data_IF_933108507421
#
_entry.id   IF_933108507421
#
_cell.length_a   1.000
_cell.length_b   1.000
_cell.length_c   1.000
_cell.angle_alpha   90.00
_cell.angle_beta   90.00
_cell.angle_gamma   90.00
#
_symmetry.space_group_name_H-M   'P 1'
#
loop_
_entity.id
_entity.type
_entity.pdbx_description
1 polymer ?
#
# COMPACT_ATOMS: atom_id res chain seq x y z
N UNK A 1 23.70 -13.26 -12.03
CA UNK A 1 23.96 -12.08 -13.65
C UNK A 1 22.05 -11.75 -13.85
N UNK A 2 21.24 -11.12 -13.42
CA UNK A 2 20.07 -10.90 -13.97
C UNK A 2 20.20 -9.70 -15.16
N UNK A 3 19.59 -10.27 -16.32
CA UNK A 3 19.74 -9.39 -17.46
C UNK A 3 19.00 -8.27 -17.56
N UNK A 4 19.43 -6.60 -17.88
CA UNK A 4 18.81 -5.62 -17.51
C UNK A 4 17.36 -5.73 -18.51
N UNK A 5 16.82 -4.71 -18.01
CA UNK A 5 15.19 -4.73 -18.63
C UNK A 5 15.24 -4.36 -20.41
N UNK A 6 16.58 -4.07 -20.64
CA UNK A 6 16.57 -4.05 -21.90
C UNK A 6 17.00 -5.51 -22.42
N UNK A 7 18.01 -5.80 -21.68
CA UNK A 7 18.23 -7.64 -22.53
C UNK A 7 17.11 -8.39 -22.53
N UNK A 8 16.19 -8.89 -21.47
CA UNK A 8 15.33 -9.53 -22.14
C UNK A 8 13.88 -8.53 -23.06
N UNK A 9 13.78 -7.43 -23.53
CA UNK A 9 13.23 -6.89 -24.09
C UNK A 9 14.03 -7.29 -25.70
N UNK A 10 15.39 -7.54 -25.90
CA UNK A 10 16.11 -7.80 -26.88
C UNK A 10 15.50 -9.49 -27.43
N UNK A 11 15.33 -10.42 -26.29
CA UNK A 11 14.88 -11.73 -26.47
C UNK A 11 13.80 -11.92 -26.87
N UNK A 12 12.69 -11.11 -26.82
CA UNK A 12 11.42 -11.52 -27.15
C UNK A 12 10.97 -10.84 -28.45
N UNK A 13 12.05 -10.36 -29.24
CA UNK A 13 12.01 -9.88 -30.93
C UNK A 13 12.34 -10.79 -31.68
N UNK A 14 12.82 -12.34 -31.53
CA UNK A 14 13.54 -13.19 -32.54
C UNK A 14 12.75 -14.71 -32.47
N UNK A 15 11.41 -14.37 -33.25
CA UNK A 15 10.55 -15.59 -32.92
C UNK A 15 9.92 -15.54 -34.23
N UNK A 16 9.30 -14.96 -34.78
CA UNK A 16 8.39 -15.06 -36.08
C UNK A 16 8.84 -16.17 -37.38
N UNK A 17 8.63 -17.30 -37.05
CA UNK A 17 8.69 -18.37 -38.27
C UNK A 17 6.87 -18.66 -38.62
N UNK A 18 7.17 -18.22 -40.30
CA UNK A 18 5.77 -18.93 -40.86
C UNK A 18 4.88 -19.81 -40.45
N UNK A 19 3.74 -19.89 -40.99
CA UNK A 19 2.81 -20.96 -41.11
C UNK A 19 1.26 -20.39 -41.90
N UNK A 20 1.04 -21.20 -43.16
CA UNK A 20 0.37 -20.30 -43.77
C UNK A 20 -1.17 -21.41 -43.85
N UNK A 21 -2.39 -20.59 -43.85
CA UNK A 21 -3.58 -20.99 -44.44
C UNK A 21 -4.64 -22.08 -44.53
N UNK A 22 -5.82 -21.42 -43.99
CA UNK A 22 -7.17 -21.63 -44.69
C UNK A 22 -8.20 -21.18 -44.00
N UNK A 23 -8.96 -20.71 -44.53
CA UNK A 23 -10.52 -20.34 -44.86
C UNK A 23 -11.90 -20.84 -43.99
N UNK A 24 -12.61 -19.91 -43.66
CA UNK A 24 -13.99 -19.55 -44.29
C UNK A 24 -14.66 -20.67 -43.30
N UNK A 25 -15.76 -19.79 -42.05
CA UNK A 25 -16.83 -19.53 -42.73
C UNK A 25 -18.11 -18.82 -41.56
N UNK A 26 -18.66 -18.17 -42.02
CA UNK A 26 -20.02 -17.46 -41.67
C UNK A 26 -21.03 -18.21 -40.30
N UNK A 27 -21.37 -17.95 -39.66
CA UNK A 27 -23.09 -17.27 -38.96
C UNK A 27 -23.36 -16.83 -37.73
N UNK A 28 -23.60 -15.23 -38.00
CA UNK A 28 -24.89 -15.43 -37.29
C UNK A 28 -26.12 -15.70 -37.05
N UNK A 29 -27.36 -15.66 -36.60
CA UNK A 29 -28.48 -14.87 -36.32
C UNK A 29 -28.64 -14.26 -34.95
N UNK A 30 -29.49 -12.82 -35.52
CA UNK A 30 -30.04 -12.47 -34.61
C UNK A 30 -30.76 -13.13 -34.06
N UNK A 31 -31.24 -11.81 -32.67
CA UNK A 31 -32.44 -11.17 -32.31
C UNK A 31 -34.04 -12.73 -31.86
N UNK A 32 -34.71 -11.80 -30.33
CA UNK A 32 -35.51 -11.56 -30.49
C UNK A 32 -35.96 -10.80 -29.16
N UNK A 33 -37.24 -9.62 -28.97
CA UNK A 33 -37.53 -9.15 -28.33
C UNK A 33 -38.69 -9.92 -27.53
N UNK A 34 -38.70 -9.52 -26.30
CA UNK A 34 -40.06 -10.07 -25.37
C UNK A 34 -40.76 -8.84 -24.20
N UNK A 35 -41.24 -8.44 -24.28
CA UNK A 35 -41.83 -7.14 -23.30
C UNK A 35 -43.12 -8.69 -22.38
N UNK A 36 -43.41 -7.86 -21.18
CA UNK A 36 -44.66 -8.45 -20.44
C UNK A 36 -44.50 -7.57 -19.41
N UNK A 37 -45.87 -6.89 -19.56
CA UNK A 37 -46.75 -6.31 -18.11
C UNK A 37 -47.01 -7.45 -17.75
N UNK A 38 -47.39 -6.49 -16.44
CA UNK A 38 -48.93 -6.92 -15.41
C UNK A 38 -48.09 -6.82 -13.64
N UNK A 39 -48.19 -6.00 -12.93
CA UNK A 39 -49.60 -5.46 -12.30
C UNK A 39 -50.06 -5.89 -11.32
N UNK A 40 -50.50 -5.09 -10.14
CA UNK A 40 -51.56 -5.63 -9.11
C UNK A 40 -50.73 -5.91 -8.12
N UNK A 41 -50.65 -5.62 -6.59
CA UNK A 41 -51.58 -4.74 -5.58
C UNK A 41 -51.88 -5.37 -4.45
N UNK A 42 -51.69 -4.12 -3.49
CA UNK A 42 -52.11 -4.21 -2.15
C UNK A 42 -52.29 -5.66 -1.36
N UNK A 43 -51.61 -5.43 0.15
CA UNK A 43 -52.52 -5.37 1.26
C UNK A 43 -51.66 -4.50 2.15
N UNK A 44 -52.38 -3.86 3.14
CA UNK A 44 -52.23 -3.24 4.24
C UNK A 44 -51.92 -4.04 6.09
N UNK A 45 -51.56 -3.83 6.91
CA UNK A 45 -52.36 -3.99 8.47
C UNK A 45 -51.60 -2.90 9.07
N UNK A 46 -51.64 -2.59 9.73
CA UNK A 46 -51.88 -1.68 10.83
C UNK A 46 -51.89 -2.19 12.11
N UNK A 47 -50.97 -2.88 13.28
CA UNK A 47 -51.81 -2.40 14.90
C UNK A 47 -50.29 -1.86 15.32
N UNK A 48 -50.67 -0.71 16.01
CA UNK A 48 -51.12 0.04 17.16
C UNK A 48 -49.92 -0.53 18.81
N UNK A 49 -49.32 0.57 18.97
CA UNK A 49 -49.66 1.14 20.90
C UNK A 49 -49.05 0.48 21.79
N UNK A 50 -48.04 1.29 22.29
CA UNK A 50 -47.33 0.97 23.28
C UNK A 50 -46.82 1.61 24.17
N UNK A 51 -47.24 3.18 24.79
CA UNK A 51 -46.74 4.15 25.43
C UNK A 51 -45.77 3.51 26.25
N UNK A 52 -44.55 4.24 26.61
CA UNK A 52 -44.13 4.35 28.59
C UNK A 52 -43.27 5.55 28.53
N UNK A 53 -43.48 6.56 29.02
CA UNK A 53 -42.42 7.67 29.65
C UNK A 53 -41.61 7.19 30.00
N UNK A 54 -40.48 7.96 30.12
CA UNK A 54 -39.35 8.41 31.59
C UNK A 54 -38.76 9.33 31.41
N UNK A 55 -38.51 10.62 31.23
CA UNK A 55 -37.97 11.65 32.54
C UNK A 55 -36.43 12.22 31.94
N UNK A 56 -36.41 13.49 31.30
CA UNK A 56 -34.91 13.77 31.03
C UNK A 56 -35.19 15.42 31.81
N UNK A 57 -34.06 15.19 32.66
CA UNK A 57 -34.11 16.56 33.20
C UNK A 57 -33.51 17.58 32.62
N UNK A 58 -33.46 18.71 32.52
CA UNK A 58 -33.30 19.85 31.76
C UNK A 58 -32.09 20.59 32.47
N UNK A 59 -31.02 20.89 32.31
CA UNK A 59 -30.67 22.11 33.21
C UNK A 59 -30.74 23.26 31.89
N UNK A 60 -30.00 24.33 32.09
CA UNK A 60 -30.59 25.79 31.48
C UNK A 60 -29.63 26.63 31.32
N UNK A 61 -29.49 27.36 30.23
CA UNK A 61 -28.59 27.87 29.32
C UNK A 61 -28.10 29.08 30.19
N UNK A 62 -26.85 29.26 30.15
CA UNK A 62 -26.05 30.55 30.67
C UNK A 62 -25.49 31.51 29.64
N UNK A 63 -26.35 32.62 29.65
CA UNK A 63 -26.24 33.95 28.73
C UNK A 63 -24.20 34.44 29.05
N UNK A 64 -23.98 35.35 28.27
CA UNK A 64 -22.46 36.48 28.15
C UNK A 64 -22.47 37.01 28.74
N UNK A 65 -21.27 37.19 29.75
CA UNK A 65 -21.66 38.40 30.28
C UNK A 65 -20.20 39.20 29.72
N UNK A 66 -20.62 40.58 29.37
CA UNK A 66 -19.95 41.74 28.75
C UNK A 66 -19.39 41.87 30.18
N UNK A 67 -17.84 42.54 30.09
CA UNK A 67 -17.09 43.62 30.60
C UNK A 67 -16.40 44.40 30.12
N UNK A 68 -16.61 45.59 30.06
CA UNK A 68 -16.50 46.98 29.64
C UNK A 68 -14.78 46.93 29.75
N UNK A 69 -14.23 47.52 28.37
CA UNK A 69 -12.76 48.82 28.17
C UNK A 69 -12.37 49.18 29.30
N UNK A 70 -10.97 49.60 29.56
CA UNK A 70 -10.87 50.07 30.37
C UNK A 70 -9.43 50.98 29.49
N UNK A 71 -9.88 51.81 28.97
CA UNK A 71 -8.87 52.85 28.53
C UNK A 71 -7.94 53.53 29.69
N UNK A 72 -6.65 53.87 29.63
CA UNK A 72 -5.70 54.70 29.54
C UNK A 72 -4.95 55.51 28.96
N UNK A 73 -5.04 56.61 27.83
CA UNK A 73 -4.48 57.90 28.19
C UNK A 73 -2.93 57.37 27.91
N UNK A 74 -2.81 58.69 26.80
CA UNK A 74 -1.92 59.38 26.19
C UNK A 74 -0.82 59.84 27.27
N UNK A 75 0.07 60.38 26.59
CA UNK A 75 1.07 61.71 26.57
C UNK A 75 2.02 61.59 25.96
N UNK A 76 1.58 62.78 24.96
CA UNK A 76 2.78 63.60 24.26
C UNK A 76 3.71 64.48 24.93
N UNK A 77 4.66 64.58 24.37
CA UNK A 77 5.71 65.68 24.87
C UNK A 77 6.56 65.51 23.82
N UNK A 78 6.39 66.06 22.84
CA UNK A 78 7.20 67.88 22.80
C UNK A 78 8.43 67.73 21.75
N UNK A 79 7.92 67.94 20.73
CA UNK A 79 9.17 68.62 19.46
C UNK A 79 10.02 69.43 20.23
N UNK A 80 11.43 69.49 19.73
CA UNK A 80 12.06 70.81 19.40
C UNK A 80 13.56 70.44 18.34
N UNK A 81 13.39 71.26 17.47
CA UNK A 81 14.63 71.57 16.81
C UNK A 81 16.15 71.05 16.20
N UNK A 82 15.98 70.81 15.16
CA UNK A 82 17.16 71.25 13.89
C UNK A 82 18.92 71.29 14.57
N UNK A 83 19.77 70.43 14.20
CA UNK A 83 21.10 70.74 13.63
C UNK A 83 21.43 69.96 12.55
N UNK A 84 21.94 70.55 11.73
CA UNK A 84 22.32 70.06 10.55
C UNK A 84 24.02 69.54 10.60
N UNK A 85 24.45 68.53 10.54
CA UNK A 85 25.51 67.93 10.04
C UNK A 85 25.78 66.91 9.04
N UNK A 86 26.27 67.65 8.00
CA UNK A 86 26.81 66.95 6.88
C UNK A 86 28.23 65.89 7.35
N UNK A 87 28.04 64.60 6.91
CA UNK A 87 29.32 64.06 7.14
C UNK A 87 29.02 62.27 6.46
N UNK A 88 29.50 61.85 5.99
CA UNK A 88 29.96 60.31 5.17
C UNK A 88 29.09 59.15 5.05
N UNK A 89 29.27 58.79 4.37
CA UNK A 89 28.14 57.65 3.47
C UNK A 89 28.45 56.16 4.14
N UNK A 90 27.84 55.78 5.35
CA UNK A 90 27.67 54.90 6.11
C UNK A 90 26.83 53.89 5.00
N UNK A 91 27.29 53.10 4.44
CA UNK A 91 27.21 51.81 3.80
C UNK A 91 26.01 50.90 4.49
N UNK A 92 24.73 51.24 4.51
CA UNK A 92 23.09 50.41 5.08
C UNK A 92 23.61 49.25 4.42
N UNK A 93 24.29 48.19 5.48
CA UNK A 93 24.30 46.80 5.07
C UNK A 93 22.84 46.26 5.60
N UNK A 94 22.34 45.82 4.63
CA UNK A 94 20.95 45.42 5.07
C UNK A 94 20.87 44.05 6.00
N UNK A 95 20.74 44.38 7.09
CA UNK A 95 20.69 43.23 7.97
C UNK A 95 19.32 42.22 7.70
N UNK A 96 19.62 41.22 6.37
CA UNK A 96 18.92 40.32 6.49
C UNK A 96 18.60 39.50 7.51
N UNK A 97 18.26 39.49 8.70
CA UNK A 97 18.12 38.50 9.82
C UNK A 97 16.94 37.57 8.83
N UNK A 98 18.09 36.39 8.35
CA UNK A 98 16.78 35.10 7.80
C UNK A 98 16.49 34.80 9.61
N UNK A 99 15.32 34.99 9.58
CA UNK A 99 14.42 33.66 10.42
C UNK A 99 15.06 32.79 10.45
N UNK A 100 15.29 32.09 11.82
CA UNK A 100 15.89 30.50 11.64
C UNK A 100 14.44 30.12 11.36
N UNK A 101 15.09 28.79 10.04
CA UNK A 101 14.13 27.64 10.01
C UNK A 101 13.29 27.26 10.48
N UNK A 102 12.14 26.86 10.61
CA UNK A 102 11.32 25.75 11.42
C UNK A 102 12.18 24.68 11.52
N UNK A 103 11.68 23.61 11.91
CA UNK A 103 11.70 22.32 12.25
C UNK A 103 11.66 21.70 11.03
N UNK A 104 10.05 21.82 10.63
CA UNK A 104 9.38 21.27 9.15
C UNK A 104 10.01 22.13 7.50
N UNK A 105 10.98 22.71 7.99
CA UNK A 105 11.50 23.72 6.75
C UNK A 105 12.49 23.05 6.74
N UNK A 106 13.32 22.47 7.72
CA UNK A 106 14.74 21.74 7.68
C UNK A 106 14.22 20.43 7.27
N UNK A 107 13.48 19.33 7.40
CA UNK A 107 13.02 18.36 6.77
C UNK A 107 12.60 18.46 5.41
N UNK A 108 12.07 19.32 4.75
CA UNK A 108 11.81 19.62 3.77
C UNK A 108 13.18 19.99 3.02
N UNK A 109 13.75 20.97 3.45
CA UNK A 109 15.03 21.36 2.53
C UNK A 109 15.80 19.79 2.72
N UNK A 110 16.02 19.00 3.58
CA UNK A 110 16.83 17.93 3.63
C UNK A 110 16.36 16.98 2.56
N UNK A 111 15.05 16.69 2.14
CA UNK A 111 14.44 15.96 1.36
C UNK A 111 14.86 16.37 0.49
N UNK A 112 14.60 17.70 -0.40
CA UNK A 112 15.39 18.42 -1.64
C UNK A 112 16.55 18.25 -1.85
N UNK A 113 17.21 18.25 -1.39
CA UNK A 113 18.83 18.69 -1.14
C UNK A 113 19.36 17.26 -1.38
N UNK A 114 18.54 15.94 -1.14
CA UNK A 114 19.19 14.80 -1.46
C UNK A 114 19.04 14.49 -3.11
N UNK A 115 19.86 14.59 -3.65
CA UNK A 115 19.89 14.46 -5.33
C UNK A 115 19.89 13.32 -4.90
N UNK A 116 19.51 12.57 -6.23
CA UNK A 116 19.08 11.26 -7.05
C UNK A 116 20.90 10.62 -7.31
N UNK A 117 21.03 9.87 -6.29
CA UNK A 117 22.66 9.19 -6.47
C UNK A 117 23.00 9.27 -8.21
N UNK A 118 23.73 9.79 -8.75
CA UNK A 118 24.23 9.49 -9.84
C UNK A 118 25.52 9.30 -10.07
N UNK A 119 25.45 7.53 -9.05
CA UNK A 119 26.96 6.87 -8.80
C UNK A 119 27.14 6.00 -9.41
N UNK A 120 26.46 6.13 -11.24
CA UNK A 120 26.76 5.59 -12.10
C UNK A 120 26.29 4.16 -12.22
N UNK A 121 25.80 3.78 -11.33
CA UNK A 121 25.68 2.40 -10.42
C UNK A 121 24.24 2.06 -11.14
N UNK A 122 23.87 1.50 -11.96
CA UNK A 122 22.56 0.77 -12.56
C UNK A 122 22.62 -0.61 -12.10
N UNK A 123 23.52 -1.07 -11.53
CA UNK A 123 23.30 -2.51 -10.60
C UNK A 123 22.31 -2.66 -9.58
N UNK A 124 21.35 -3.39 -9.93
CA UNK A 124 20.59 -4.26 -9.25
C UNK A 124 20.75 -5.27 -7.84
N UNK A 125 21.17 -5.25 -7.06
CA UNK A 125 21.36 -6.54 -5.93
C UNK A 125 21.62 -7.69 -6.81
N UNK A 126 22.45 -8.62 -6.72
CA UNK A 126 22.61 -10.00 -7.11
C UNK A 126 21.45 -10.44 -6.07
N UNK A 127 20.73 -11.60 -6.57
CA UNK A 127 19.42 -12.73 -5.73
C UNK A 127 20.34 -13.95 -5.04
N UNK A 128 21.69 -13.72 -5.21
CA UNK A 128 22.73 -14.52 -4.59
C UNK A 128 22.59 -14.12 -3.30
N UNK A 129 22.77 -12.83 -3.13
CA UNK A 129 22.64 -12.25 -1.44
C UNK A 129 21.93 -13.11 -0.49
N UNK A 130 20.84 -13.23 -1.44
CA UNK A 130 19.43 -13.92 -0.16
C UNK A 130 19.91 -15.54 -0.41
N UNK A 131 19.62 -15.89 1.02
CA UNK A 131 19.76 -16.99 1.42
C UNK A 131 18.69 -18.04 0.95
N UNK A 132 19.47 -18.97 0.11
CA UNK A 132 18.67 -20.72 0.23
C UNK A 132 17.84 -20.80 0.42
N UNK A 133 16.50 -21.46 -0.09
CA UNK A 133 15.22 -22.24 0.41
C UNK A 133 15.89 -23.39 1.35
N UNK A 134 15.92 -23.94 2.85
CA UNK A 134 15.97 -25.08 3.42
C UNK A 134 15.50 -26.11 1.97
N UNK A 135 16.06 -27.28 2.48
CA UNK A 135 15.72 -28.86 1.61
C UNK A 135 14.38 -29.15 2.05
N UNK A 136 13.31 -29.44 1.39
CA UNK A 136 12.12 -30.08 1.62
C UNK A 136 12.28 -31.34 1.99
N UNK A 137 11.54 -32.23 3.18
CA UNK A 137 11.36 -33.24 3.31
C UNK A 137 9.78 -33.93 2.71
N UNK A 138 9.90 -34.09 1.66
CA UNK A 138 8.68 -34.33 0.66
C UNK A 138 7.52 -35.37 1.15
N UNK A 139 8.54 -36.72 1.96
CA UNK A 139 8.15 -37.94 2.33
C UNK A 139 6.90 -37.93 3.29
N UNK A 140 8.21 -37.18 4.60
CA UNK A 140 7.85 -37.04 5.69
C UNK A 140 6.28 -36.15 6.20
N UNK A 141 6.51 -34.89 5.25
CA UNK A 141 5.52 -34.47 4.85
C UNK A 141 3.96 -34.81 4.24
N UNK A 142 4.53 -35.25 3.40
CA UNK A 142 3.11 -36.43 2.99
C UNK A 142 2.51 -37.41 4.05
N UNK A 143 3.22 -37.76 4.63
CA UNK A 143 2.53 -38.97 5.75
C UNK A 143 1.92 -38.41 6.94
N UNK A 144 2.53 -37.13 7.27
CA UNK A 144 1.99 -36.28 8.53
C UNK A 144 0.47 -35.99 7.79
N UNK A 145 0.45 -35.45 6.20
CA UNK A 145 -0.54 -34.63 5.75
C UNK A 145 -1.65 -36.15 5.60
N UNK A 146 -1.09 -37.07 5.31
CA UNK A 146 -2.15 -38.36 5.37
C UNK A 146 -3.01 -38.92 6.77
N UNK A 147 -1.95 -38.44 7.65
CA UNK A 147 -2.80 -39.00 8.91
C UNK A 147 -3.57 -37.71 9.56
N UNK A 148 -3.33 -36.58 9.23
CA UNK A 148 -4.20 -35.26 9.47
C UNK A 148 -5.55 -35.11 8.58
N UNK A 149 -5.34 -35.73 7.57
CA UNK A 149 -6.80 -36.09 6.71
C UNK A 149 -7.48 -37.63 7.51
N UNK A 150 -7.04 -38.62 7.81
CA UNK A 150 -7.82 -39.30 8.58
C UNK A 150 -7.65 -39.24 9.65
N UNK A 151 -7.55 -38.17 10.80
CA UNK A 151 -8.14 -37.77 11.67
C UNK A 151 -9.11 -36.57 11.65
N UNK A 152 -8.85 -36.12 10.83
CA UNK A 152 -10.36 -34.80 10.43
C UNK A 152 -11.68 -35.27 9.65
N UNK A 153 -11.34 -36.92 9.06
CA UNK A 153 -12.34 -37.80 8.84
C UNK A 153 -13.21 -38.55 10.33
N UNK A 154 -12.11 -38.82 10.76
CA UNK A 154 -12.45 -39.46 12.48
C UNK A 154 -13.20 -38.34 13.12
N UNK A 155 -12.74 -37.07 13.47
CA UNK A 155 -13.46 -36.27 13.70
C UNK A 155 -14.70 -35.73 13.18
N UNK A 156 -15.65 -35.32 11.74
CA UNK A 156 -16.31 -35.22 11.36
C UNK A 156 -17.23 -36.39 11.83
N UNK A 157 -17.26 -37.90 11.45
CA UNK A 157 -18.03 -38.73 11.74
C UNK A 157 -18.65 -38.76 13.58
N UNK A 158 -17.26 -38.67 14.21
CA UNK A 158 -17.85 -38.30 15.52
C UNK A 158 -18.71 -37.02 15.93
N UNK A 159 -18.71 -35.88 15.07
CA UNK A 159 -19.86 -35.15 15.33
C UNK A 159 -21.12 -34.92 14.09
N UNK A 160 -21.23 -36.57 13.77
CA UNK A 160 -22.41 -36.72 12.42
C UNK A 160 -22.22 -36.30 11.86
N UNK A 161 -21.06 -35.51 11.06
CA UNK A 161 -21.12 -34.83 9.96
C UNK A 161 -20.74 -35.89 8.67
N UNK A 162 -21.31 -37.03 7.99
CA UNK A 162 -21.01 -37.43 7.20
C UNK A 162 -20.25 -37.29 6.16
N UNK A 163 -19.09 -37.50 5.00
CA UNK A 163 -18.65 -36.99 3.93
C UNK A 163 -17.68 -37.90 3.33
N UNK A 164 -17.52 -37.91 2.19
CA UNK A 164 -16.01 -38.49 1.65
C UNK A 164 -14.76 -37.03 1.54
N UNK A 165 -13.45 -38.07 1.77
CA UNK A 165 -12.38 -37.04 1.32
C UNK A 165 -11.99 -37.33 -0.07
N UNK A 166 -12.09 -36.55 -0.66
CA UNK A 166 -12.23 -36.76 -2.43
C UNK A 166 -10.81 -36.03 -2.63
N UNK A 167 -10.06 -35.12 -2.08
CA UNK A 167 -8.78 -34.10 -2.44
C UNK A 167 -8.33 -33.58 -1.38
N UNK A 168 -7.18 -33.14 -1.55
CA UNK A 168 -6.55 -32.08 -0.87
C UNK A 168 -5.24 -31.58 -1.59
N UNK A 169 -5.52 -30.10 -1.48
CA UNK A 169 -4.88 -28.91 -1.87
C UNK A 169 -3.50 -28.63 -0.73
N UNK A 170 -2.61 -28.83 -0.95
CA UNK A 170 -1.49 -28.68 -0.12
C UNK A 170 -0.92 -27.46 -0.56
N UNK A 171 -0.70 -26.72 1.03
CA UNK A 171 0.43 -25.40 0.86
C UNK A 171 1.15 -25.20 1.54
N UNK A 172 1.73 -24.20 2.02
CA UNK A 172 3.62 -24.04 2.67
C UNK A 172 3.59 -24.27 4.14
N UNK A 173 2.13 -23.50 4.41
CA UNK A 173 1.26 -23.63 5.94
C UNK A 173 0.09 -24.14 6.02
N UNK A 174 -0.50 -24.31 4.97
CA UNK A 174 -1.81 -24.93 5.45
C UNK A 174 -2.50 -26.06 4.21
N UNK A 175 -3.05 -27.10 4.60
CA UNK A 175 -3.43 -27.90 3.51
C UNK A 175 -5.29 -27.91 3.60
N UNK A 176 -5.89 -27.55 2.58
CA UNK A 176 -7.15 -27.43 2.42
C UNK A 176 -7.40 -28.92 1.80
N UNK A 177 -8.25 -30.01 2.72
CA UNK A 177 -8.93 -30.79 2.80
C UNK A 177 -10.53 -31.21 1.92
N UNK A 178 -10.69 -31.30 0.75
CA UNK A 178 -11.57 -31.26 0.26
C UNK A 178 -12.46 -32.55 0.41
N UNK A 179 -13.62 -32.46 1.19
CA UNK A 179 -15.03 -33.15 1.21
C UNK A 179 -15.82 -32.78 0.74
N UNK A 180 -16.61 -34.20 0.16
CA UNK A 180 -17.66 -34.40 -0.12
C UNK A 180 -18.99 -34.79 0.79
N UNK A 181 -20.09 -34.29 0.69
CA UNK A 181 -20.96 -34.06 1.59
C UNK A 181 -21.83 -35.30 1.72
N UNK A 182 -22.12 -36.43 2.59
CA UNK A 182 -23.33 -36.97 2.01
C UNK A 182 -24.49 -36.69 1.90
N UNK A 183 -25.23 -37.78 1.05
CA UNK A 183 -26.71 -36.80 0.69
C UNK A 183 -27.44 -36.50 2.05
N UNK A 184 -28.07 -35.23 2.15
CA UNK A 184 -28.91 -34.79 3.08
C UNK A 184 -27.79 -34.27 4.00
N UNK A 185 -26.67 -33.88 4.21
CA UNK A 185 -25.89 -33.34 4.86
C UNK A 185 -25.92 -31.85 4.30
N UNK A 186 -26.09 -30.99 5.47
CA UNK A 186 -25.88 -29.10 4.93
C UNK A 186 -24.50 -28.84 4.91
N UNK A 187 -24.44 -28.24 4.23
CA UNK A 187 -22.86 -27.26 3.41
C UNK A 187 -22.79 -26.87 5.22
N UNK A 188 -23.57 -26.15 5.82
CA UNK A 188 -23.30 -25.20 6.83
C UNK A 188 -23.37 -26.02 7.99
N UNK A 189 -23.10 -27.36 8.29
CA UNK A 189 -23.11 -28.02 9.68
C UNK A 189 -21.53 -27.86 9.63
N UNK A 190 -20.62 -28.36 8.41
CA UNK A 190 -19.23 -28.60 8.36
C UNK A 190 -18.77 -26.56 9.12
N UNK A 191 -19.40 -25.78 8.66
CA UNK A 191 -18.94 -24.21 9.16
C UNK A 191 -19.24 -23.65 10.05
N UNK A 192 -20.31 -24.60 11.05
CA UNK A 192 -20.33 -24.79 12.31
C UNK A 192 -19.38 -25.36 13.32
N UNK A 193 -18.88 -26.14 12.85
CA UNK A 193 -17.73 -27.32 13.57
C UNK A 193 -16.66 -26.54 13.37
N UNK A 194 -15.86 -25.57 12.85
CA UNK A 194 -14.68 -25.28 12.90
C UNK A 194 -13.99 -24.80 14.35
N UNK A 195 -14.47 -24.54 15.32
CA UNK A 195 -13.88 -24.26 16.53
C UNK A 195 -13.44 -26.36 16.69
N UNK A 196 -14.55 -26.39 17.04
CA UNK A 196 -14.53 -28.57 17.45
C UNK A 196 -13.66 -29.40 16.95
N UNK A 197 -13.52 -28.73 15.28
CA UNK A 197 -12.59 -29.46 14.55
C UNK A 197 -11.07 -28.87 15.10
N UNK A 198 -11.12 -27.63 14.94
CA UNK A 198 -10.03 -27.03 15.63
C UNK A 198 -9.49 -27.52 16.96
N UNK A 199 -10.14 -28.23 17.81
CA UNK A 199 -9.98 -28.38 19.10
C UNK A 199 -9.69 -30.08 18.92
N UNK A 200 -10.33 -31.02 17.96
CA UNK A 200 -10.36 -32.44 17.97
C UNK A 200 -8.82 -32.53 17.05
N UNK A 201 -8.26 -31.38 16.10
CA UNK A 201 -7.20 -31.70 15.22
C UNK A 201 -6.06 -31.35 15.90
N UNK A 202 -6.26 -30.29 17.35
CA UNK A 202 -4.84 -30.14 18.13
C UNK A 202 -4.70 -28.41 17.47
N UNK A 203 -5.25 -27.99 16.26
CA UNK A 203 -4.79 -27.12 15.15
C UNK A 203 -5.16 -25.67 16.08
N UNK A 204 -4.50 -24.35 15.99
CA UNK A 204 -5.01 -22.94 16.52
C UNK A 204 -6.07 -22.44 16.02
N UNK A 205 -6.47 -22.65 15.13
CA UNK A 205 -7.65 -22.27 14.08
C UNK A 205 -7.52 -23.33 12.81
N UNK A 206 -8.60 -23.55 12.35
CA UNK A 206 -9.38 -24.33 11.28
C UNK A 206 -10.79 -23.35 10.32
N UNK A 207 -10.35 -23.37 8.99
CA UNK A 207 -11.05 -22.40 8.20
C UNK A 207 -11.67 -23.39 7.50
N UNK A 208 -13.22 -23.20 7.02
CA UNK A 208 -14.28 -23.87 6.47
C UNK A 208 -14.84 -22.86 5.04
N UNK A 209 -14.31 -23.64 3.90
CA UNK A 209 -14.72 -22.76 2.43
C UNK A 209 -15.99 -23.57 1.85
N UNK A 210 -16.77 -22.90 1.84
CA UNK A 210 -17.84 -23.63 1.24
C UNK A 210 -19.13 -22.72 0.64
N UNK A 211 -19.36 -23.27 -0.43
CA UNK A 211 -18.61 -24.46 -1.08
C UNK A 211 -17.27 -24.06 -2.05
N UNK A 212 -16.47 -24.84 -2.30
CA UNK A 212 -15.05 -24.63 -3.24
C UNK A 212 -15.74 -24.05 -4.44
N UNK A 213 -15.33 -23.09 -4.91
CA UNK A 213 -15.63 -22.82 -6.42
C UNK A 213 -15.18 -23.39 -7.23
N UNK A 214 -16.18 -24.06 -8.25
CA UNK A 214 -15.81 -24.94 -9.16
C UNK A 214 -16.17 -26.57 -8.50
N UNK A 215 -16.61 -26.17 -7.35
CA UNK A 215 -16.22 -28.07 -6.95
C UNK A 215 -17.15 -28.17 -5.95
N UNK A 216 -17.92 -29.10 -5.99
CA UNK A 216 -19.14 -29.93 -5.06
C UNK A 216 -18.45 -30.74 -3.84
N UNK A 217 -17.81 -29.89 -3.48
CA UNK A 217 -17.01 -29.94 -2.01
C UNK A 217 -16.70 -29.11 -1.10
N UNK A 218 -16.68 -29.03 0.38
CA UNK A 218 -16.49 -28.08 1.33
C UNK A 218 -14.94 -28.17 2.03
N UNK A 219 -14.44 -27.21 1.39
CA UNK A 219 -13.02 -26.83 1.52
C UNK A 219 -12.09 -27.16 3.40
N UNK A 220 -11.89 -27.64 4.03
CA UNK A 220 -11.42 -27.61 5.27
C UNK A 220 -9.86 -27.26 5.19
N UNK A 221 -9.50 -25.93 5.63
CA UNK A 221 -8.17 -25.67 5.54
C UNK A 221 -7.62 -25.84 7.21
N UNK A 222 -6.39 -26.90 6.97
CA UNK A 222 -5.97 -27.23 8.60
C UNK A 222 -4.76 -26.74 8.76
N UNK A 223 -3.94 -26.03 9.58
CA UNK A 223 -2.54 -25.80 9.15
C UNK A 223 -1.55 -27.25 9.50
N UNK A 224 -0.84 -27.20 8.69
CA UNK A 224 0.52 -28.18 8.16
C UNK A 224 0.89 -28.02 9.99
N UNK A 225 1.21 -30.08 10.40
CA UNK A 225 2.22 -29.62 11.43
C UNK A 225 3.35 -29.21 11.14
N UNK A 226 3.96 -29.63 10.20
CA UNK A 226 5.35 -28.82 10.25
C UNK A 226 5.43 -27.84 8.79
N UNK A 227 5.02 -26.29 9.12
CA UNK A 227 4.85 -25.72 7.94
C UNK A 227 6.18 -25.46 7.78
N UNK A 228 5.96 -25.39 5.94
CA UNK A 228 7.25 -25.16 5.07
C UNK A 228 7.45 -23.66 5.44
N UNK A 229 8.71 -23.07 5.68
CA UNK A 229 9.39 -21.35 4.98
C UNK A 229 9.48 -21.13 3.91
N UNK A 230 8.79 -20.35 3.64
CA UNK A 230 8.70 -19.52 1.86
C UNK A 230 10.07 -18.76 2.20
N UNK A 231 11.07 -19.33 1.41
CA UNK A 231 12.16 -18.38 1.45
C UNK A 231 12.01 -17.72 0.20
N UNK A 232 12.37 -16.55 0.45
CA UNK A 232 12.19 -14.71 -0.42
C UNK A 232 12.87 -15.00 -1.23
N UNK A 233 14.37 -15.84 -1.28
CA UNK A 233 14.94 -16.44 -2.54
C UNK A 233 14.25 -16.90 -3.62
N UNK A 234 13.29 -17.46 -3.20
CA UNK A 234 12.65 -18.84 -4.03
C UNK A 234 11.68 -17.79 -5.28
N UNK A 235 11.24 -16.68 -4.01
CA UNK A 235 9.91 -16.25 -4.67
C UNK A 235 10.65 -15.44 -5.85
N UNK A 236 11.69 -14.04 -5.63
CA UNK A 236 12.70 -13.25 -6.66
C UNK A 236 12.94 -14.30 -7.30
N UNK A 237 13.30 -15.71 -7.65
CA UNK A 237 13.69 -16.86 -8.64
C UNK A 237 12.66 -16.93 -9.09
N UNK A 238 11.15 -17.05 -8.60
CA UNK A 238 10.35 -17.10 -9.44
C UNK A 238 9.52 -16.53 -10.85
N UNK A 239 9.37 -17.62 -12.09
CA UNK A 239 8.89 -16.81 -13.34
C UNK A 239 7.98 -16.11 -13.28
N UNK A 240 7.02 -15.77 -12.03
CA UNK A 240 5.81 -14.81 -11.51
C UNK A 240 6.38 -13.39 -11.43
N UNK A 241 7.32 -13.78 -10.47
CA UNK A 241 8.44 -12.48 -10.91
C UNK A 241 8.95 -11.37 -11.59
N UNK A 242 10.26 -12.86 -11.47
CA UNK A 242 10.83 -11.86 -12.98
C UNK A 242 10.39 -11.82 -14.55
N UNK A 243 8.91 -12.55 -14.98
CA UNK A 243 8.36 -12.18 -16.00
C UNK A 243 7.25 -11.02 -15.42
N UNK A 244 6.89 -10.32 -14.21
CA UNK A 244 5.69 -9.62 -13.81
C UNK A 244 5.87 -8.02 -14.81
N UNK A 245 4.96 -7.84 -15.64
CA UNK A 245 5.24 -6.66 -16.35
C UNK A 245 4.11 -5.59 -15.32
N UNK A 246 4.34 -5.65 -14.22
CA UNK A 246 4.05 -5.01 -13.14
C UNK A 246 4.99 -3.80 -13.13
N UNK A 247 4.60 -2.73 -12.68
CA UNK A 247 5.62 -1.64 -12.46
C UNK A 247 6.24 -1.24 -11.40
N UNK A 248 5.67 -1.99 -10.23
CA UNK A 248 6.03 -1.86 -8.61
C UNK A 248 6.05 -3.84 -8.37
N UNK A 249 6.60 -4.50 -8.97
CA UNK A 249 6.20 -5.52 -8.88
C UNK A 249 6.42 -5.80 -6.84
N UNK A 250 5.59 -6.56 -5.61
CA UNK A 250 5.96 -6.83 -5.13
C UNK A 250 5.77 -8.46 -4.59
N UNK A 251 6.53 -8.98 -3.86
CA UNK A 251 6.61 -10.37 -3.48
C UNK A 251 5.75 -10.81 -2.96
N UNK A 252 4.86 -11.16 -2.40
CA UNK A 252 3.99 -11.56 -0.90
C UNK A 252 3.63 -12.78 -0.27
N UNK A 253 4.14 -13.70 -1.44
CA UNK A 253 4.49 -14.84 -0.76
C UNK A 253 3.70 -16.30 -2.00
N UNK A 254 3.55 -17.42 -1.11
CA UNK A 254 2.88 -18.45 -1.94
C UNK A 254 1.04 -18.79 -1.47
N UNK A 255 0.56 -18.96 -2.58
CA UNK A 255 -0.84 -19.62 -2.13
C UNK A 255 -1.33 -20.69 -1.75
N UNK A 256 -2.65 -21.28 -1.36
CA UNK A 256 -2.37 -23.04 -0.89
C UNK A 256 -1.86 -23.79 -1.61
N UNK A 257 -2.07 -23.53 -3.51
CA UNK A 257 -1.35 -24.14 -4.20
C UNK A 257 0.13 -24.34 -4.16
N UNK A 258 0.90 -23.35 -3.58
CA UNK A 258 2.04 -22.81 -3.80
C UNK A 258 2.67 -22.25 -4.66
N UNK A 259 1.70 -21.78 -5.40
CA UNK A 259 1.87 -20.69 -6.59
C UNK A 259 2.62 -19.50 -5.88
N UNK A 260 3.39 -18.65 -5.86
CA UNK A 260 3.98 -17.18 -5.94
C UNK A 260 3.04 -16.60 -6.23
N UNK A 261 2.89 -15.38 -5.57
CA UNK A 261 2.00 -14.18 -5.41
C UNK A 261 2.89 -13.02 -5.44
N UNK A 262 2.72 -12.16 -6.42
CA UNK A 262 3.57 -11.39 -6.94
C UNK A 262 1.78 -9.99 -7.46
N UNK A 263 2.03 -9.13 -6.43
CA UNK A 263 1.22 -8.00 -6.56
C UNK A 263 1.99 -6.90 -7.12
N UNK A 264 1.09 -5.67 -7.78
CA UNK A 264 1.56 -4.41 -8.46
C UNK A 264 1.13 -3.47 -7.51
N UNK A 265 2.27 -2.74 -6.61
CA UNK A 265 2.14 -1.84 -5.70
C UNK A 265 1.42 -0.44 -6.80
N UNK A 266 1.70 -0.21 -7.38
CA UNK A 266 1.01 0.49 -8.43
C UNK A 266 -0.31 0.51 -8.83
N UNK A 267 -0.66 -0.86 -8.84
CA UNK A 267 -1.93 -0.80 -9.20
C UNK A 267 -2.89 -0.74 -8.17
N UNK A 268 -2.74 -1.56 -6.93
CA UNK A 268 -3.11 -1.24 -5.31
C UNK A 268 -3.73 0.03 -4.66
N UNK A 269 -3.42 0.93 -5.36
CA UNK A 269 -1.96 2.30 -5.40
C UNK A 269 -1.63 2.04 -3.69
N UNK A 270 -2.06 1.62 -3.08
CA UNK A 270 -1.95 1.94 -1.04
C UNK A 270 -1.88 0.68 -0.87
N UNK A 271 -0.91 0.42 0.39
CA UNK A 271 -1.11 -1.00 1.57
C UNK A 271 -1.41 -0.30 2.77
N UNK A 272 -2.34 -1.07 3.07
CA UNK A 272 -2.57 -0.88 5.06
C UNK A 272 -2.18 -2.65 5.51
N UNK A 273 -0.81 -2.48 6.09
CA UNK A 273 -0.81 -3.96 6.82
C UNK A 273 -0.74 -3.90 8.45
N UNK A 274 -2.35 -4.51 8.80
CA UNK A 274 -2.19 -4.73 10.20
C UNK A 274 -2.04 -6.48 10.87
N UNK A 275 -1.35 -6.25 11.85
CA UNK A 275 -0.67 -7.38 12.26
C UNK A 275 -0.01 -7.04 14.02
N UNK A 276 -0.89 -7.84 14.87
CA UNK A 276 -0.73 -7.99 16.08
C UNK A 276 1.14 -8.22 16.22
N UNK A 277 2.18 -7.73 17.39
CA UNK A 277 3.71 -8.39 17.54
C UNK A 277 3.32 -9.83 17.42
N UNK A 278 4.60 -10.54 16.60
CA UNK A 278 4.49 -11.94 16.43
C UNK A 278 3.99 -12.27 14.94
N UNK A 279 2.65 -11.76 14.66
CA UNK A 279 1.99 -11.91 13.15
C UNK A 279 2.78 -11.55 11.84
N UNK A 280 3.93 -11.41 11.81
CA UNK A 280 4.72 -11.19 10.39
C UNK A 280 4.43 -9.56 9.87
N UNK A 281 4.30 -8.81 10.53
CA UNK A 281 3.46 -7.41 9.88
C UNK A 281 5.26 -6.68 9.67
N UNK A 282 6.22 -7.05 9.84
CA UNK A 282 7.56 -6.37 9.66
C UNK A 282 8.27 -7.37 8.59
N UNK A 283 7.90 -8.50 9.00
CA UNK A 283 8.61 -9.14 7.68
C UNK A 283 7.79 -8.57 6.58
N UNK A 284 6.50 -8.78 6.62
CA UNK A 284 6.21 -8.38 5.02
C UNK A 284 6.40 -7.35 4.63
N UNK A 285 6.58 -5.72 5.70
CA UNK A 285 7.24 -4.49 5.04
C UNK A 285 8.46 -4.57 4.84
N UNK A 286 9.24 -5.78 5.44
CA UNK A 286 10.97 -5.55 4.47
C UNK A 286 11.01 -6.19 3.65
N UNK A 287 10.05 -7.69 3.55
CA UNK A 287 9.63 -7.80 2.31
C UNK A 287 9.24 -7.31 1.35
N UNK A 288 8.25 -6.20 1.27
CA UNK A 288 7.85 -5.16 0.02
C UNK A 288 9.17 -4.63 -0.18
N UNK A 289 9.31 -4.05 0.81
CA UNK A 289 10.99 -2.85 0.32
C UNK A 289 11.68 -3.69 -0.42
N UNK A 290 11.83 -4.95 0.37
CA UNK A 290 13.05 -6.00 -0.35
C UNK A 290 12.72 -5.99 -2.16
N UNK A 291 11.36 -6.45 -1.91
CA UNK A 291 11.70 -6.82 -4.04
C UNK A 291 11.30 -5.38 -4.28
N UNK A 292 11.12 -4.27 -3.99
CA UNK A 292 10.90 -3.15 -4.80
C UNK A 292 11.94 -2.62 -5.27
N UNK A 293 13.29 -3.21 -4.20
CA UNK A 293 15.02 -2.51 -4.19
C UNK A 293 15.81 -3.40 -5.47
N UNK A 294 14.97 -4.78 -5.17
CA UNK A 294 15.52 -6.06 -6.38
C UNK A 294 15.38 -5.40 -7.55
N UNK A 295 14.53 -4.54 -7.73
CA UNK A 295 13.74 -4.06 -9.07
C UNK A 295 14.09 -2.91 -9.37
N UNK A 296 13.78 -2.16 -8.84
CA UNK A 296 14.17 -0.27 -8.95
C UNK A 296 15.87 -0.52 -8.66
N UNK A 297 16.38 1.37 -9.32
CA UNK A 297 17.47 1.68 -8.67
C UNK A 297 16.89 3.16 -8.44
N UNK A 298 17.85 3.51 -7.85
CA UNK A 298 17.55 4.94 -6.95
C UNK A 298 17.13 5.95 -7.95
N UNK A 299 16.92 5.72 -9.14
CA UNK A 299 16.50 6.81 -10.13
C UNK A 299 15.49 6.47 -10.51
N UNK A 300 14.58 5.32 -10.25
CA UNK A 300 13.15 5.15 -10.84
C UNK A 300 12.56 4.64 -9.44
N UNK A 301 13.26 4.96 -8.31
CA UNK A 301 12.37 4.85 -7.43
C UNK A 301 13.18 4.96 -5.82
N UNK A 302 12.53 5.72 -5.08
CA UNK A 302 12.71 6.57 -3.80
C UNK A 302 11.55 6.45 -2.42
N UNK A 303 12.45 5.99 -1.59
CA UNK A 303 11.86 6.00 0.11
C UNK A 303 11.87 7.41 0.54
N UNK A 304 10.93 7.45 1.41
CA UNK A 304 10.15 7.90 2.93
C UNK A 304 10.07 7.20 3.59
N UNK A 305 10.99 6.70 4.96
CA UNK A 305 10.55 5.90 5.67
C UNK A 305 10.41 6.29 7.02
N UNK A 306 9.28 5.84 7.73
CA UNK A 306 9.12 6.72 9.08
C UNK A 306 8.54 5.72 9.84
N UNK A 307 9.51 5.34 11.48
CA UNK A 307 10.10 4.16 12.22
C UNK A 307 10.14 4.96 13.98
N UNK A 308 8.50 5.30 14.43
CA UNK A 308 8.64 5.91 15.42
C UNK A 308 9.26 5.23 16.76
N UNK A 309 9.65 4.04 16.36
CA UNK A 309 10.16 3.05 17.58
C UNK A 309 11.58 2.46 17.37
N UNK A 310 12.06 3.51 16.20
CA UNK A 310 13.77 3.02 16.12
C UNK A 310 14.07 1.71 15.79
N UNK A 311 13.04 0.77 15.83
CA UNK A 311 12.93 -1.03 15.09
C UNK A 311 13.41 -1.24 14.16
N UNK A 312 12.17 -1.30 13.26
CA UNK A 312 12.23 -2.14 11.88
C UNK A 312 12.84 -1.17 10.99
N UNK A 313 13.26 -0.18 10.58
CA UNK A 313 13.46 0.51 9.54
C UNK A 313 14.71 1.27 9.81
N UNK A 314 15.16 1.00 10.60
CA UNK A 314 16.36 1.71 10.90
C UNK A 314 17.64 1.34 10.17
N UNK A 315 17.49 -0.31 9.60
CA UNK A 315 18.35 -0.66 8.95
C UNK A 315 19.03 -0.17 8.13
N UNK A 316 17.68 0.57 7.33
CA UNK A 316 17.74 1.37 5.98
C UNK A 316 18.66 2.78 5.39
N UNK A 317 18.86 3.21 6.68
CA UNK A 317 19.67 4.35 6.83
C UNK A 317 20.69 4.95 5.47
N UNK A 318 21.17 3.22 5.15
CA UNK A 318 22.30 3.57 4.10
C UNK A 318 22.35 3.04 3.05
N UNK A 319 20.40 2.96 2.88
CA UNK A 319 20.10 2.71 1.35
C UNK A 319 20.17 3.49 0.27
N UNK A 320 20.70 3.80 -0.63
CA UNK A 320 20.74 4.87 -1.39
C UNK A 320 19.25 5.38 -2.13
N UNK A 321 18.32 4.36 -1.93
CA UNK A 321 16.70 5.08 -2.47
C UNK A 321 16.56 5.82 -1.34
N UNK A 322 17.02 5.63 0.21
CA UNK A 322 16.19 6.94 0.59
C UNK A 322 16.25 8.13 0.03
N UNK A 323 15.03 9.36 0.11
CA UNK A 323 15.42 10.94 0.18
C UNK A 323 15.58 11.62 1.23
N UNK A 324 15.74 10.86 2.55
CA UNK A 324 15.72 11.15 3.55
C UNK A 324 15.78 10.41 5.10
N UNK A 325 16.94 10.58 5.87
CA UNK A 325 17.31 9.76 6.88
C UNK A 325 15.59 8.92 7.10
N UNK A 326 16.07 7.85 8.06
CA UNK A 326 14.77 7.19 8.58
C UNK A 326 14.37 8.28 9.86
N UNK A 327 12.87 8.60 9.46
CA UNK A 327 12.55 9.66 10.41
C UNK A 327 11.87 9.04 11.46
N UNK A 328 11.82 9.48 12.81
CA UNK A 328 11.98 8.72 13.99
C UNK A 328 10.73 9.65 15.13
N UNK A 329 11.17 11.15 14.46
CA UNK A 329 9.99 11.80 15.42
C UNK A 329 8.89 12.38 14.07
N UNK A 330 7.50 12.04 15.67
CA UNK A 330 6.47 12.54 14.67
C UNK A 330 5.85 13.42 14.08
N UNK A 331 6.60 14.68 14.76
CA UNK A 331 6.62 15.82 13.98
C UNK A 331 7.12 15.81 12.51
N UNK A 332 8.14 15.39 12.50
CA UNK A 332 9.13 15.30 11.45
C UNK A 332 8.11 14.56 10.21
N UNK A 333 7.61 13.09 10.55
CA UNK A 333 6.79 12.50 9.86
C UNK A 333 5.84 13.31 9.38
N UNK A 334 5.11 14.59 10.04
CA UNK A 334 3.61 15.03 9.68
C UNK A 334 4.49 16.01 8.24
N UNK A 335 5.88 16.72 8.44
CA UNK A 335 6.41 17.55 7.33
C UNK A 335 6.45 16.40 6.30
N UNK A 336 7.47 14.99 6.26
CA UNK A 336 7.59 14.69 5.27
C UNK A 336 5.92 14.24 4.41
N UNK A 337 5.00 14.17 4.96
CA UNK A 337 3.39 13.55 4.51
C UNK A 337 3.05 14.89 3.62
N UNK A 338 3.31 16.07 4.29
CA UNK A 338 2.87 17.60 4.23
C UNK A 338 4.15 17.68 2.36
N UNK A 339 4.98 17.39 2.53
CA UNK A 339 6.08 17.60 1.35
C UNK A 339 5.50 16.89 0.47
N UNK A 340 5.25 15.30 0.99
CA UNK A 340 4.60 14.82 -0.20
C UNK A 340 3.23 14.69 -0.72
N UNK A 341 2.94 15.70 -0.35
CA UNK A 341 1.56 16.72 -0.69
C UNK A 341 1.44 17.82 -1.77
N UNK A 342 3.00 18.19 -1.65
CA UNK A 342 3.19 19.40 -2.50
C UNK A 342 4.12 18.79 -3.85
N UNK A 343 5.13 17.73 -3.55
CA UNK A 343 5.32 17.15 -4.41
C UNK A 343 4.18 16.40 -6.21
N UNK A 344 3.24 15.52 -5.11
CA UNK A 344 2.11 15.48 -5.76
C UNK A 344 1.25 16.71 -6.58
N UNK A 345 1.28 17.77 -5.91
CA UNK A 345 0.81 18.75 -6.81
C UNK A 345 1.78 19.40 -8.08
N UNK A 346 2.66 19.68 -7.78
CA UNK A 346 4.09 19.75 -8.50
C UNK A 346 3.97 18.30 -9.89
N UNK A 347 4.01 17.47 -9.54
CA UNK A 347 3.86 16.56 -10.43
C UNK A 347 2.28 16.65 -11.22
N UNK A 348 1.43 17.01 -10.67
CA UNK A 348 0.26 17.17 -11.48
C UNK A 348 0.37 18.17 -12.37
N UNK A 349 1.11 19.31 -11.65
CA UNK A 349 1.36 20.42 -12.80
C UNK A 349 1.93 20.45 -14.18
N UNK A 350 3.23 19.56 -13.65
CA UNK A 350 3.70 19.09 -14.72
C UNK A 350 3.19 18.52 -15.39
N UNK A 351 2.35 17.07 -15.37
CA UNK A 351 1.89 15.98 -16.01
C UNK A 351 0.73 16.99 -17.08
N UNK A 352 0.14 17.97 -16.23
CA UNK A 352 -0.94 18.57 -17.03
C UNK A 352 -0.11 19.52 -17.81
N UNK A 353 0.90 20.11 -18.09
CA UNK A 353 1.71 20.97 -18.54
C UNK A 353 1.72 20.54 -20.14
N UNK A 354 2.38 18.68 -20.22
CA UNK A 354 2.76 17.84 -20.90
C UNK A 354 1.64 17.12 -21.90
N UNK A 355 0.01 17.71 -21.20
CA UNK A 355 -0.91 16.18 -21.45
C UNK A 355 -0.73 14.95 -21.18
N UNK A 356 0.05 14.75 -20.18
CA UNK A 356 0.25 13.14 -19.78
C UNK A 356 -0.93 12.79 -18.84
N UNK A 357 -1.12 11.95 -18.69
CA UNK A 357 -2.59 10.88 -18.17
C UNK A 357 -1.69 10.16 -16.85
N UNK A 358 -0.34 10.07 -16.61
CA UNK A 358 -0.17 9.55 -15.55
C UNK A 358 1.69 9.49 -15.86
N UNK A 359 2.42 9.02 -14.48
CA UNK A 359 3.77 9.48 -14.32
C UNK A 359 4.75 8.39 -15.52
N UNK A 360 4.21 7.54 -15.64
CA UNK A 360 4.59 6.38 -16.80
C UNK A 360 4.54 6.59 -18.01
N UNK A 361 3.80 7.73 -18.19
CA UNK A 361 3.00 8.16 -19.68
C UNK A 361 4.53 9.02 -19.64
N UNK A 362 4.39 9.81 -18.93
CA UNK A 362 5.46 11.02 -18.96
C UNK A 362 7.03 10.73 -19.18
N UNK A 363 7.29 9.51 -18.20
CA UNK A 363 8.70 9.13 -17.85
C UNK A 363 9.36 8.17 -19.39
N UNK A 364 8.01 7.48 -19.94
CA UNK A 364 8.34 7.16 -21.66
C UNK A 364 8.45 8.05 -22.48
N UNK A 365 8.22 9.63 -22.31
CA UNK A 365 8.68 10.26 -23.08
C UNK A 365 9.89 10.99 -23.40
N UNK A 366 10.19 11.33 -21.81
CA UNK A 366 11.12 11.47 -21.18
C UNK A 366 12.53 10.32 -22.00
N UNK A 367 12.41 9.03 -21.84
CA UNK A 367 13.17 7.95 -22.36
C UNK A 367 12.79 8.13 -23.81
N UNK A 368 12.56 8.43 -24.49
CA UNK A 368 12.27 8.93 -25.86
C UNK A 368 13.00 10.26 -26.87
N UNK A 369 13.24 11.17 -26.12
CA UNK A 369 13.78 12.35 -25.85
C UNK A 369 12.65 13.25 -26.20
N UNK A 370 11.55 13.14 -26.29
CA UNK A 370 10.50 13.90 -26.19
C UNK A 370 10.80 15.30 -25.55
N UNK A 371 10.39 16.82 -26.27
CA UNK A 371 10.60 17.67 -25.80
C UNK A 371 9.61 18.08 -24.80
N UNK A 372 10.10 17.97 -23.43
CA UNK A 372 8.54 18.43 -22.26
C UNK A 372 9.12 19.89 -21.80
N UNK A 373 7.80 20.14 -21.05
CA UNK A 373 8.10 21.58 -20.67
C UNK A 373 7.73 21.43 -19.14
N UNK A 374 8.18 22.49 -18.51
CA UNK A 374 8.24 22.43 -17.11
C UNK A 374 6.96 23.51 -17.12
N UNK A 375 5.84 23.17 -16.09
CA UNK A 375 4.84 24.30 -15.72
C UNK A 375 5.27 25.85 -15.57
N UNK A 376 4.19 26.84 -16.12
CA UNK A 376 4.35 28.38 -16.16
C UNK A 376 4.44 28.62 -14.97
N UNK A 377 5.46 29.28 -14.44
CA UNK A 377 5.74 30.14 -13.42
C UNK A 377 5.14 31.52 -13.35
N UNK A 378 4.29 32.43 -13.19
CA UNK A 378 3.79 33.82 -14.08
C UNK A 378 4.69 34.58 -13.09
N UNK A 379 5.32 34.70 -12.20
CA UNK A 379 6.36 35.40 -11.75
C UNK A 379 7.40 35.65 -12.49
N UNK A 380 8.08 34.86 -13.07
CA UNK A 380 8.82 34.43 -13.76
C UNK A 380 8.96 34.70 -15.52
N UNK A 381 9.21 35.82 -15.85
CA UNK A 381 8.67 36.15 -17.35
C UNK A 381 9.97 35.40 -18.08
N UNK A 382 11.14 35.09 -17.78
CA UNK A 382 12.52 34.72 -19.25
C UNK A 382 13.04 33.46 -18.63
N UNK A 383 12.05 32.34 -17.97
CA UNK A 383 12.32 30.86 -17.48
C UNK A 383 12.34 30.38 -19.09
N UNK A 384 13.54 29.48 -19.26
CA UNK A 384 13.59 28.34 -19.71
C UNK A 384 12.61 26.99 -19.44
N UNK A 385 11.20 27.19 -19.85
CA UNK A 385 9.86 26.58 -20.02
C UNK A 385 10.40 25.15 -20.37
N UNK A 386 11.42 24.20 -20.61
CA UNK A 386 12.03 23.18 -20.78
C UNK A 386 12.52 22.03 -19.54
N UNK A 387 11.85 21.11 -19.53
CA UNK A 387 11.93 20.20 -18.62
C UNK A 387 13.08 19.33 -19.38
N UNK A 388 14.00 19.18 -18.03
CA UNK A 388 15.75 18.11 -18.28
C UNK A 388 16.09 18.03 -17.23
N UNK A 389 14.90 17.42 -16.29
CA UNK A 389 15.62 16.50 -14.57
C UNK A 389 15.56 15.06 -15.27
N UNK A 390 14.98 14.53 -16.19
CA UNK A 390 14.81 13.07 -16.47
C UNK A 390 13.72 12.43 -15.86
N UNK A 391 13.89 11.15 -15.57
CA UNK A 391 12.07 10.66 -15.02
C UNK A 391 11.74 10.61 -13.46
N UNK A 392 10.77 10.95 -13.75
CA UNK A 392 10.17 10.76 -12.50
C UNK A 392 10.62 9.38 -11.68
N UNK A 393 10.79 9.52 -10.44
CA UNK A 393 10.98 8.65 -9.51
C UNK A 393 9.94 7.91 -8.73
N UNK A 394 9.12 6.78 -8.85
CA UNK A 394 8.02 6.52 -8.13
C UNK A 394 8.59 7.12 -6.81
N UNK A 395 7.56 7.13 -5.53
CA UNK A 395 7.95 7.67 -4.34
C UNK A 395 7.27 6.84 -3.33
N UNK A 396 7.61 5.61 -2.73
CA UNK A 396 7.07 4.79 -1.47
C UNK A 396 7.21 5.89 -0.40
N UNK A 397 6.06 5.95 0.53
CA UNK A 397 5.99 6.67 1.80
C UNK A 397 5.71 4.93 2.35
N UNK A 398 6.47 4.96 3.30
CA UNK A 398 6.43 3.69 4.32
C UNK A 398 5.99 3.99 6.09
N UNK A 399 5.14 4.03 6.53
CA UNK A 399 5.15 4.29 7.97
C UNK A 399 4.81 2.98 8.73
N UNK A 400 5.74 2.41 9.46
CA UNK A 400 5.68 1.58 10.45
C UNK A 400 4.95 1.38 11.92
N UNK A 401 5.00 2.16 12.02
CA UNK A 401 3.16 2.74 13.37
C UNK A 401 2.53 3.62 13.34
N UNK A 402 1.38 3.37 12.44
CA UNK A 402 0.35 4.37 11.91
C UNK A 402 -0.46 5.27 13.44
N UNK A 403 -0.50 3.86 14.18
CA UNK A 403 -1.53 4.37 15.46
C UNK A 403 -0.60 5.34 16.35
N UNK A 404 1.03 5.48 16.25
CA UNK A 404 1.73 6.55 16.70
C UNK A 404 1.52 7.71 16.44
N UNK A 405 1.35 8.08 15.27
CA UNK A 405 1.37 9.49 14.39
C UNK A 405 -0.42 9.39 14.86
N UNK A 406 -1.01 8.78 14.64
CA UNK A 406 -2.87 9.36 15.06
C UNK A 406 -3.16 9.71 16.48
N UNK A 407 -2.09 8.74 17.23
CA UNK A 407 -2.20 9.83 18.68
C UNK A 407 -1.31 11.10 19.06
N UNK A 408 -0.51 11.32 18.32
CA UNK A 408 0.32 12.19 18.60
C UNK A 408 0.52 13.59 18.28
N UNK A 409 -0.09 13.36 16.46
CA UNK A 409 -0.17 14.36 15.56
C UNK A 409 -1.39 14.33 14.39
N UNK A 410 -2.32 13.64 14.88
CA UNK A 410 -3.51 13.02 13.92
C UNK A 410 -4.01 14.66 13.65
N UNK A 411 -4.51 15.77 13.89
CA UNK A 411 -4.76 16.76 12.92
C UNK A 411 -3.59 17.44 11.92
N UNK A 412 -2.17 16.65 11.55
CA UNK A 412 -1.25 17.42 10.72
C UNK A 412 -1.47 16.37 9.90
N UNK A 413 -1.80 14.56 9.94
CA UNK A 413 -1.32 13.69 9.25
C UNK A 413 -2.33 13.23 8.09
N UNK A 414 -3.64 13.44 9.18
CA UNK A 414 -4.74 12.74 8.62
C UNK A 414 -5.09 13.18 6.97
N UNK A 415 -5.21 14.89 7.33
CA UNK A 415 -6.06 15.26 5.74
C UNK A 415 -4.50 15.20 4.65
N UNK A 416 -3.41 14.95 5.13
CA UNK A 416 -2.02 14.62 4.08
C UNK A 416 -2.57 13.33 3.40
N UNK A 417 -2.63 12.40 4.68
CA UNK A 417 -2.78 10.71 3.75
C UNK A 417 -3.89 10.40 3.15
N UNK A 418 -5.23 11.30 3.68
CA UNK A 418 -6.14 11.11 2.62
C UNK A 418 -6.36 11.82 1.70
N UNK A 419 -5.74 13.14 1.37
CA UNK A 419 -5.36 13.44 -0.46
C UNK A 419 -4.59 12.23 -0.78
N UNK A 420 -3.28 12.32 -0.37
CA UNK A 420 -2.42 11.24 -1.14
C UNK A 420 -3.11 9.86 -1.38
N UNK A 421 -4.07 9.39 -0.86
CA UNK A 421 -4.80 8.44 -0.68
C UNK A 421 -5.71 8.17 -2.01
N UNK A 422 -6.19 9.10 -1.83
CA UNK A 422 -6.86 9.78 -3.30
C UNK A 422 -6.51 10.17 -4.28
N UNK A 423 -5.47 10.85 -4.38
CA UNK A 423 -4.91 11.46 -5.91
C UNK A 423 -3.88 10.98 -6.36
N UNK A 424 -3.07 10.43 -5.42
CA UNK A 424 -1.15 9.91 -5.39
C UNK A 424 -1.06 8.84 -7.00
N UNK A 425 -1.84 8.48 -7.06
CA UNK A 425 -1.90 7.42 -8.01
C UNK A 425 -1.10 7.25 -9.36
N UNK A 426 -1.84 8.11 -9.91
CA UNK A 426 -1.09 8.57 -11.05
C UNK A 426 -0.28 8.86 -11.18
N UNK A 427 0.35 9.85 -10.26
CA UNK A 427 1.67 11.21 -10.32
C UNK A 427 2.68 9.70 -9.38
N UNK A 428 2.48 8.72 -8.98
CA UNK A 428 3.22 7.53 -8.84
C UNK A 428 4.03 8.01 -6.79
N UNK A 429 3.11 8.08 -6.32
CA UNK A 429 3.13 8.24 -4.96
C UNK A 429 2.63 7.57 -4.66
N UNK A 430 3.09 6.21 -2.97
CA UNK A 430 2.29 5.34 -2.65
C UNK A 430 2.50 5.27 -1.31
N UNK A 431 1.53 4.95 -0.25
CA UNK A 431 1.69 4.82 0.84
C UNK A 431 2.24 3.24 0.99
N UNK A 432 2.33 3.02 2.06
CA UNK A 432 2.54 1.63 2.61
C UNK A 432 2.34 1.93 4.18
N UNK A 433 1.72 1.81 4.48
CA UNK A 433 0.88 2.22 5.95
C UNK A 433 0.97 0.44 7.25
N UNK A 434 2.09 0.52 7.74
CA UNK A 434 1.48 -0.67 9.01
C UNK A 434 1.07 -0.31 10.18
N UNK A 435 0.58 -0.81 10.88
CA UNK A 435 -0.55 -0.78 12.28
C UNK A 435 0.12 -1.96 13.22
N UNK A 436 0.07 -2.03 14.26
CA UNK A 436 -0.33 -3.39 15.45
C UNK A 436 -1.12 -2.80 16.22
N UNK A 437 -2.36 -1.92 16.12
CA UNK A 437 -3.50 -1.19 16.38
C UNK A 437 -4.76 -1.26 15.44
N UNK A 438 -5.69 -2.24 14.70
CA UNK A 438 -6.16 -1.82 13.69
C UNK A 438 -8.00 -1.61 14.43
N UNK A 439 -7.46 -0.81 15.06
CA UNK A 439 -8.87 -0.36 16.11
C UNK A 439 -9.39 1.16 15.25
N UNK A 440 -10.13 1.84 15.75
CA UNK A 440 -11.03 2.36 14.70
C UNK A 440 -11.37 3.99 15.76
N UNK A 441 -10.55 3.38 17.15
CA UNK A 441 -10.58 4.60 18.47
C UNK A 441 -9.24 4.86 18.62
#
# INVERSE_FOLDING_TARGET
YVPSAAAIAARTRGGRGDAPGAASSDARPASTVGRGTGDDADDDDDVRDGDADADVPRTPARTPRTTTSRRSEREEVGASDASTATGDGAKVIPITSKRPATREEEVVAAIEATATPDDGSDLLPPVTLLTEAPPRNAEANRRELEAAGQRLMASLRTFRVEGNLVGRTTGPTVTQFEVEPAAGVKVRQFATLANDLALAMRAPSIRVVAPIPGKGAVGIEVPNPSPEMVAFREMMESADYLGARAALPVALGKDLEGRPIVADLAKMPHLLIAGATGSGKSVCVNTIITSLVYRHTPASLRFLMVDPKMVELSVYNTLPHLRHRVITDNRDAAAVLKWAVLEMQDRYALLAANGCRNVQDFNRRVQEGARLLKPRNPEVAFERNEYTDGILPYIVVVIDEMADLMMTVQGEVETPIAMLAQKARAIGIHLILATQRPSVN
#
